data_IF_073676708084
#
_entry.id   IF_073676708084
#
_cell.length_a   1.000
_cell.length_b   1.000
_cell.length_c   1.000
_cell.angle_alpha   90.00
_cell.angle_beta   90.00
_cell.angle_gamma   90.00
#
_symmetry.space_group_name_H-M   'P 1'
#
loop_
_entity.id
_entity.type
_entity.pdbx_description
1 polymer ?
#
# COMPACT_ATOMS: atom_id res chain seq x y z
N UNK A 1 7.57 11.67 -29.07
CA UNK A 1 6.95 12.39 -27.97
C UNK A 1 6.73 11.80 -27.43
N UNK A 2 5.91 10.76 -27.55
CA UNK A 2 5.59 9.50 -26.50
C UNK A 2 5.75 8.78 -25.19
N UNK A 3 7.22 8.23 -25.71
CA UNK A 3 8.09 8.16 -24.83
C UNK A 3 8.50 8.86 -23.68
N UNK A 4 8.87 10.13 -24.17
CA UNK A 4 8.50 11.03 -23.07
C UNK A 4 7.28 11.57 -22.22
N UNK A 5 6.30 11.38 -22.89
CA UNK A 5 5.22 11.51 -22.26
C UNK A 5 5.24 9.93 -20.85
N UNK A 6 5.42 8.91 -21.27
CA UNK A 6 5.96 7.98 -20.76
C UNK A 6 6.92 8.17 -19.40
N UNK A 7 8.14 8.80 -19.92
CA UNK A 7 9.14 8.86 -18.98
C UNK A 7 8.87 9.98 -17.68
N UNK A 8 7.74 10.91 -18.56
CA UNK A 8 7.44 11.97 -17.37
C UNK A 8 6.64 11.33 -16.42
N UNK A 9 5.58 10.55 -16.89
CA UNK A 9 4.49 9.80 -15.50
C UNK A 9 5.43 8.59 -14.77
N UNK A 10 6.38 8.36 -15.62
CA UNK A 10 7.20 7.50 -14.71
C UNK A 10 8.07 8.15 -13.40
N UNK A 11 8.52 9.53 -13.90
CA UNK A 11 9.20 10.16 -13.06
C UNK A 11 8.43 10.36 -11.77
N UNK A 12 7.39 10.46 -11.94
CA UNK A 12 6.23 11.15 -11.18
C UNK A 12 5.70 10.02 -10.24
N UNK A 13 5.45 8.90 -10.63
CA UNK A 13 5.36 7.92 -9.54
C UNK A 13 6.59 7.41 -8.83
N UNK A 14 8.03 7.05 -9.75
CA UNK A 14 9.06 7.21 -9.04
C UNK A 14 9.03 7.69 -7.79
N UNK A 15 9.10 9.15 -7.86
CA UNK A 15 9.30 10.53 -6.99
C UNK A 15 7.84 9.96 -5.41
N UNK A 16 7.17 9.55 -5.65
CA UNK A 16 5.89 8.92 -4.73
C UNK A 16 6.39 7.84 -4.08
N UNK A 17 7.09 6.94 -4.93
CA UNK A 17 7.35 5.89 -4.65
C UNK A 17 8.82 5.81 -3.86
N UNK A 18 9.55 6.82 -3.79
CA UNK A 18 11.09 7.14 -3.40
C UNK A 18 10.64 7.89 -2.08
N UNK A 19 9.59 8.95 -2.15
CA UNK A 19 9.27 9.97 -0.96
C UNK A 19 8.07 8.94 0.05
N UNK A 20 7.73 7.84 -0.06
CA UNK A 20 6.97 7.03 0.55
C UNK A 20 7.51 6.24 1.29
N UNK A 21 9.03 5.78 0.72
CA UNK A 21 9.87 4.21 1.95
C UNK A 21 10.91 5.27 2.10
N UNK A 22 11.40 6.13 2.23
CA UNK A 22 13.09 6.99 2.31
C UNK A 22 12.27 7.97 4.20
N UNK A 23 11.17 8.24 3.97
CA UNK A 23 10.61 8.40 4.98
C UNK A 23 10.59 7.38 6.30
N UNK A 24 10.90 5.93 6.27
CA UNK A 24 10.60 5.01 7.46
C UNK A 24 12.17 4.96 7.70
N UNK A 25 13.40 5.38 6.84
CA UNK A 25 15.04 5.79 7.58
C UNK A 25 15.04 6.92 7.92
N UNK A 26 14.45 8.06 7.93
CA UNK A 26 14.08 9.12 8.41
C UNK A 26 12.93 9.26 9.67
N UNK A 27 12.76 8.01 10.07
CA UNK A 27 11.40 8.35 11.20
C UNK A 27 11.74 8.28 12.31
N UNK A 28 13.34 7.03 12.55
CA UNK A 28 14.32 7.61 14.10
C UNK A 28 14.21 8.76 14.26
N UNK A 29 14.55 9.32 13.37
CA UNK A 29 15.33 11.04 13.46
C UNK A 29 14.55 11.94 13.57
N UNK A 30 13.59 12.00 12.84
CA UNK A 30 12.30 12.80 13.00
C UNK A 30 11.39 12.22 14.37
N UNK A 31 11.71 10.81 15.07
CA UNK A 31 11.01 11.22 16.34
C UNK A 31 11.34 11.81 17.39
N UNK A 32 12.86 11.49 17.51
CA UNK A 32 13.85 12.09 18.40
C UNK A 32 13.65 13.30 18.38
N UNK A 33 13.84 14.28 16.78
CA UNK A 33 13.94 15.69 16.43
C UNK A 33 12.40 16.02 17.33
N UNK A 34 11.33 15.84 17.14
CA UNK A 34 10.48 16.11 17.53
C UNK A 34 9.84 16.31 19.31
N UNK A 35 10.63 15.00 19.91
CA UNK A 35 10.60 14.23 20.74
C UNK A 35 9.18 13.71 21.66
N UNK A 36 8.27 13.36 20.56
CA UNK A 36 6.74 12.94 20.53
C UNK A 36 6.94 11.33 20.55
N UNK A 37 5.82 10.93 21.91
CA UNK A 37 5.45 9.44 21.63
C UNK A 37 5.41 8.57 20.22
N UNK A 38 6.03 7.68 20.30
CA UNK A 38 6.14 6.35 19.07
C UNK A 38 4.89 6.52 18.43
N UNK A 39 3.63 6.19 19.42
CA UNK A 39 2.06 6.32 18.72
C UNK A 39 1.95 7.31 17.61
N UNK A 40 2.34 8.37 17.89
CA UNK A 40 2.06 9.87 17.14
C UNK A 40 3.17 10.23 16.20
N UNK A 41 3.92 9.84 16.41
CA UNK A 41 5.20 9.34 15.67
C UNK A 41 4.57 8.95 14.38
N UNK A 42 4.05 7.56 14.50
CA UNK A 42 4.09 6.62 13.58
C UNK A 42 2.95 7.38 12.64
N UNK A 43 1.70 8.25 12.91
CA UNK A 43 0.77 8.95 11.95
C UNK A 43 1.41 9.21 10.56
N UNK A 44 2.88 9.77 11.32
CA UNK A 44 3.80 10.38 9.82
C UNK A 44 3.87 8.97 8.83
N UNK A 45 4.00 7.72 8.90
CA UNK A 45 3.68 6.91 8.18
C UNK A 45 2.41 6.56 7.31
N UNK A 46 1.41 6.20 8.53
CA UNK A 46 0.30 5.59 8.72
C UNK A 46 -0.61 6.65 8.30
N UNK A 47 -0.80 7.89 8.40
CA UNK A 47 -1.17 8.90 7.63
C UNK A 47 -1.72 9.24 5.92
N UNK A 48 0.00 8.78 5.48
CA UNK A 48 0.50 8.86 4.18
C UNK A 48 -0.18 7.76 3.10
N UNK A 49 -0.38 6.66 4.13
CA UNK A 49 -1.30 5.49 3.68
C UNK A 49 -2.41 5.78 3.64
N UNK A 50 -3.25 6.20 4.74
CA UNK A 50 -4.40 6.44 4.56
C UNK A 50 -5.05 6.89 3.36
N UNK A 51 -4.37 8.36 3.35
CA UNK A 51 -4.60 9.32 2.21
C UNK A 51 -4.52 8.68 0.81
N UNK A 52 -3.36 7.97 0.56
CA UNK A 52 -3.20 7.05 -0.38
C UNK A 52 -4.19 6.10 -1.07
N UNK A 53 -4.64 5.40 -0.07
CA UNK A 53 -5.45 4.11 0.34
C UNK A 53 -7.10 4.93 -0.40
N UNK A 54 -7.56 6.31 0.03
CA UNK A 54 -8.68 7.20 0.19
C UNK A 54 -8.41 7.94 -1.84
N UNK A 55 -7.41 8.54 -1.73
CA UNK A 55 -7.02 9.29 -3.13
C UNK A 55 -7.16 8.27 -4.41
N UNK A 56 -6.65 6.80 -4.78
CA UNK A 56 -6.86 6.32 -5.39
C UNK A 56 -8.41 5.79 -6.44
N UNK A 57 -8.86 5.83 -5.45
CA UNK A 57 -10.52 5.30 -6.44
C UNK A 57 -11.20 6.87 -6.60
N UNK A 58 -10.78 7.63 -5.89
CA UNK A 58 -11.43 9.05 -6.39
C UNK A 58 -10.75 9.69 -7.51
N UNK A 59 -9.34 9.42 -7.85
CA UNK A 59 -8.65 10.52 -8.71
C UNK A 59 -8.78 9.37 -10.07
N UNK A 60 -8.52 8.35 -9.81
CA UNK A 60 -9.13 7.34 -10.92
C UNK A 60 -10.79 7.79 -12.00
N UNK A 61 -11.61 8.31 -11.04
CA UNK A 61 -12.96 8.56 -11.53
C UNK A 61 -12.40 9.86 -11.88
N UNK A 62 -12.05 11.00 -11.29
CA UNK A 62 -12.00 12.27 -11.91
C UNK A 62 -11.30 12.26 -12.79
N UNK A 63 -9.97 11.57 -12.75
CA UNK A 63 -9.31 11.60 -14.02
C UNK A 63 -10.15 10.82 -15.36
N UNK A 64 -10.73 10.06 -15.40
CA UNK A 64 -11.70 9.95 -16.08
C UNK A 64 -12.66 11.11 -16.76
N UNK A 65 -13.47 11.69 -15.72
CA UNK A 65 -14.31 12.36 -15.91
C UNK A 65 -14.23 13.80 -16.18
N UNK A 66 -12.95 14.69 -15.66
CA UNK A 66 -12.31 15.65 -15.92
C UNK A 66 -11.25 16.06 -16.89
N UNK A 67 -10.36 15.34 -16.88
CA UNK A 67 -9.08 15.45 -17.82
C UNK A 67 -8.28 14.48 -17.03
N UNK A 68 -7.22 14.07 -17.88
CA UNK A 68 -6.44 13.25 -17.20
C UNK A 68 -4.85 13.89 -17.22
N UNK A 69 -5.08 14.90 -17.86
CA UNK A 69 -3.82 15.76 -17.71
C UNK A 69 -3.96 17.06 -16.48
N UNK A 70 -4.72 17.59 -16.68
CA UNK A 70 -4.91 18.37 -15.20
C UNK A 70 -5.32 17.48 -13.78
N UNK A 71 -5.96 16.45 -14.03
CA UNK A 71 -5.67 15.98 -12.75
C UNK A 71 -4.65 15.26 -12.37
N UNK A 72 -3.53 14.92 -12.99
CA UNK A 72 -2.04 14.80 -12.63
C UNK A 72 -1.30 15.57 -12.63
N UNK A 73 -1.64 16.92 -13.59
CA UNK A 73 -0.38 17.78 -13.04
C UNK A 73 -1.41 18.14 -11.50
N UNK A 74 -2.45 18.58 -11.64
CA UNK A 74 -2.87 19.12 -10.00
C UNK A 74 -2.54 17.86 -8.79
N UNK A 75 -2.47 16.36 -9.03
CA UNK A 75 -1.89 15.88 -8.18
C UNK A 75 -0.09 16.19 -7.91
N UNK A 76 0.16 16.42 -8.64
CA UNK A 76 1.68 16.91 -8.80
C UNK A 76 1.90 18.21 -8.43
N UNK A 77 1.16 19.15 -8.31
CA UNK A 77 1.47 20.57 -7.53
C UNK A 77 1.20 20.08 -6.04
N UNK A 78 0.13 19.34 -5.68
CA UNK A 78 -0.57 18.62 -4.28
C UNK A 78 0.49 18.35 -3.74
N UNK A 79 1.52 16.92 -4.50
CA UNK A 79 2.72 16.24 -3.58
C UNK A 79 3.64 17.17 -3.56
N UNK A 80 4.28 17.87 -4.80
CA UNK A 80 5.53 18.82 -4.17
C UNK A 80 4.90 19.93 -3.51
N UNK A 81 4.27 20.95 -3.52
CA UNK A 81 4.18 21.55 -2.12
C UNK A 81 3.67 21.10 -1.41
N UNK A 82 3.00 20.18 -0.93
CA UNK A 82 2.52 18.82 0.39
C UNK A 82 4.46 18.73 0.79
N UNK A 83 5.12 18.39 -0.26
CA UNK A 83 6.52 17.75 0.10
C UNK A 83 7.29 19.11 0.92
N UNK A 84 6.89 20.27 -0.23
CA UNK A 84 8.03 21.30 0.38
C UNK A 84 7.55 21.85 1.91
N UNK A 85 6.32 21.71 1.97
CA UNK A 85 5.47 22.61 3.31
C UNK A 85 6.16 21.33 4.84
N UNK A 86 5.85 20.16 4.18
CA UNK A 86 6.94 18.90 5.35
C UNK A 86 8.20 19.28 5.58
N UNK A 87 8.83 20.28 4.88
CA UNK A 87 10.92 20.27 4.96
C UNK A 87 10.68 21.28 6.11
N UNK A 88 9.73 22.15 6.02
CA UNK A 88 9.62 23.67 6.49
C UNK A 88 9.14 23.53 8.00
N UNK A 89 8.62 22.55 8.43
CA UNK A 89 7.21 22.41 9.66
C UNK A 89 8.22 22.14 11.03
N UNK A 90 7.67 22.79 12.06
CA UNK A 90 8.41 22.94 13.31
C UNK A 90 7.39 21.70 14.37
N UNK A 91 6.56 21.40 13.61
CA UNK A 91 5.60 20.85 14.79
C UNK A 91 5.46 19.56 13.85
N UNK A 92 5.00 18.29 15.08
CA UNK A 92 4.49 17.03 14.11
C UNK A 92 3.13 17.19 13.50
N UNK A 93 2.03 17.52 14.18
CA UNK A 93 0.67 17.68 13.95
C UNK A 93 0.54 18.39 11.96
N UNK A 94 1.31 19.54 12.15
CA UNK A 94 1.74 20.17 11.00
C UNK A 94 2.33 18.92 9.79
N UNK A 95 2.67 18.08 10.55
CA UNK A 95 3.94 17.26 9.59
C UNK A 95 3.15 16.61 9.04
N UNK A 96 2.67 15.76 9.80
CA UNK A 96 1.02 14.46 9.76
C UNK A 96 0.21 15.11 8.91
N UNK A 97 -0.04 16.59 9.23
CA UNK A 97 -1.19 16.92 8.18
C UNK A 97 -1.09 17.39 6.66
N UNK A 98 0.63 17.82 6.37
CA UNK A 98 1.18 17.82 5.11
C UNK A 98 1.35 16.20 4.34
N UNK A 99 1.52 15.75 5.32
CA UNK A 99 1.66 14.17 4.67
C UNK A 99 -0.02 13.50 4.13
N UNK A 100 -1.15 13.88 4.79
CA UNK A 100 -1.80 13.67 4.23
C UNK A 100 -2.40 14.60 2.98
N UNK A 101 -1.63 15.37 2.55
CA UNK A 101 -1.84 16.56 1.44
C UNK A 101 -1.01 15.75 0.37
N UNK A 102 0.24 15.32 0.86
CA UNK A 102 0.88 14.48 -0.26
C UNK A 102 1.10 13.36 -0.27
N UNK A 103 -0.21 12.80 0.11
CA UNK A 103 -0.10 11.17 -0.25
C UNK A 103 -1.61 11.37 -1.04
N UNK A 104 -2.66 12.51 -1.20
CA UNK A 104 -3.55 12.87 -1.87
C UNK A 104 -2.84 13.07 -3.75
N UNK A 105 -2.22 13.57 -3.54
CA UNK A 105 -0.94 14.35 -4.60
C UNK A 105 -0.52 12.73 -5.13
N UNK A 106 0.07 12.09 -4.52
CA UNK A 106 1.11 10.84 -4.90
C UNK A 106 -0.15 9.49 -5.29
N UNK A 107 -1.38 9.37 -4.19
CA UNK A 107 -1.78 8.47 -4.51
C UNK A 107 -2.17 8.51 -5.62
N UNK A 108 -2.84 9.86 -6.38
CA UNK A 108 -3.32 10.04 -7.94
C UNK A 108 -3.04 9.62 -9.27
N UNK A 109 -1.32 9.59 -8.72
CA UNK A 109 -0.24 9.26 -9.94
C UNK A 109 -0.62 8.18 -10.96
N UNK A 110 -0.88 7.12 -10.09
CA UNK A 110 -0.89 5.74 -11.01
C UNK A 110 -2.60 5.74 -11.83
N UNK A 111 -3.52 5.99 -11.19
CA UNK A 111 -4.71 5.76 -12.06
C UNK A 111 -4.58 6.48 -13.44
N UNK A 112 -4.07 8.22 -12.39
CA UNK A 112 -4.11 8.99 -14.14
C UNK A 112 -3.03 8.59 -15.36
N UNK A 113 -2.03 8.38 -14.87
CA UNK A 113 -0.64 8.05 -15.55
C UNK A 113 -1.22 6.94 -16.14
N UNK A 114 -1.75 5.65 -15.57
CA UNK A 114 -1.96 4.33 -16.14
C UNK A 114 -3.35 4.94 -17.12
N UNK A 115 -4.29 5.93 -17.29
CA UNK A 115 -5.03 7.00 -18.35
C UNK A 115 -4.78 6.97 -19.22
N UNK A 116 -3.55 8.11 -19.03
CA UNK A 116 -2.70 8.67 -20.27
C UNK A 116 -1.94 7.84 -20.99
N UNK A 117 -1.29 6.65 -20.20
CA UNK A 117 -0.44 5.61 -21.12
C UNK A 117 -1.59 4.91 -22.26
N UNK A 118 -2.69 4.79 -21.57
CA UNK A 118 -3.65 3.86 -22.42
C UNK A 118 -4.18 4.23 -23.58
N UNK A 119 -4.24 5.91 -23.62
CA UNK A 119 -4.21 7.11 -24.59
C UNK A 119 -2.95 6.96 -25.83
N UNK A 120 -2.09 7.59 -25.31
CA UNK A 120 -1.42 7.96 -26.23
C UNK A 120 0.11 6.34 -26.35
N UNK A 121 -1.12 4.84 -25.74
CA UNK A 121 -0.01 3.44 -26.65
C UNK A 121 -1.18 2.95 -26.61
N UNK A 122 -2.51 2.94 -28.09
CA UNK A 122 -3.36 2.22 -27.61
C UNK A 122 -3.14 0.40 -28.29
N UNK A 123 -1.95 0.78 -29.15
CA UNK A 123 -1.39 -1.45 -29.60
C UNK A 123 -0.48 -2.07 -28.76
N UNK A 124 -0.07 -0.95 -27.68
CA UNK A 124 0.80 -1.60 -27.01
C UNK A 124 0.65 -1.51 -25.79
N UNK A 125 -0.49 -1.43 -25.08
CA UNK A 125 -1.15 -0.81 -24.07
C UNK A 125 -0.59 -1.42 -22.86
N UNK A 126 -1.06 -2.95 -23.29
CA UNK A 126 -0.96 -3.83 -21.98
C UNK A 126 0.74 -3.85 -21.44
N UNK A 127 1.90 -3.99 -22.60
CA UNK A 127 3.11 -3.86 -22.50
C UNK A 127 3.84 -2.36 -21.74
N UNK A 128 3.13 -1.62 -21.72
CA UNK A 128 3.85 -0.20 -21.76
C UNK A 128 3.00 0.16 -19.88
N UNK A 129 1.64 0.00 -19.45
CA UNK A 129 1.24 -0.28 -18.31
C UNK A 129 2.37 -1.50 -17.40
N UNK A 130 2.52 -2.67 -17.71
CA UNK A 130 2.89 -3.66 -17.07
C UNK A 130 4.68 -2.53 -16.78
N UNK A 131 5.18 -1.92 -17.74
CA UNK A 131 6.33 -1.35 -17.51
C UNK A 131 6.48 -0.25 -16.57
N UNK A 132 5.68 0.70 -16.95
CA UNK A 132 4.93 1.66 -15.40
C UNK A 132 4.72 0.90 -14.14
N UNK A 133 4.09 -0.17 -14.25
CA UNK A 133 3.59 -0.87 -12.95
C UNK A 133 4.94 -1.24 -12.11
N UNK A 134 5.90 -1.60 -12.92
CA UNK A 134 7.52 -1.94 -12.34
C UNK A 134 8.21 -1.02 -11.65
N UNK A 135 7.99 0.31 -12.54
CA UNK A 135 8.43 1.53 -11.75
C UNK A 135 8.29 1.59 -9.93
N UNK A 136 6.84 1.73 -9.89
CA UNK A 136 6.85 1.23 -7.76
C UNK A 136 7.78 0.60 -7.48
N UNK A 137 8.22 -0.87 -7.79
CA UNK A 137 9.00 -1.27 -6.76
C UNK A 137 10.11 -0.48 -7.01
N UNK A 138 10.93 -0.23 -8.21
CA UNK A 138 11.99 0.36 -8.04
C UNK A 138 12.51 1.53 -7.30
N UNK A 139 11.71 2.37 -7.53
CA UNK A 139 11.17 3.19 -6.33
C UNK A 139 11.55 3.22 -4.53
N UNK A 140 10.87 1.70 -4.68
CA UNK A 140 11.31 0.98 -3.09
C UNK A 140 12.02 0.86 -3.06
N UNK A 141 12.82 0.15 -3.79
CA UNK A 141 14.38 -0.12 -3.52
C UNK A 141 15.89 0.92 -3.23
N UNK A 142 15.12 2.07 -4.11
CA UNK A 142 15.69 3.47 -4.29
C UNK A 142 15.50 4.56 -2.95
N UNK A 143 14.38 4.65 -2.72
CA UNK A 143 14.25 4.99 -1.26
C UNK A 143 14.81 5.46 -0.09
N UNK A 144 14.67 3.83 0.45
CA UNK A 144 15.78 3.83 1.75
C UNK A 144 16.84 4.50 1.53
N UNK A 145 17.97 3.88 0.53
CA UNK A 145 18.75 4.00 -0.08
C UNK A 145 19.44 5.47 -0.32
N UNK A 146 18.80 6.15 -1.19
CA UNK A 146 18.76 7.61 -1.35
C UNK A 146 18.33 8.40 -0.01
N UNK A 147 17.28 7.87 0.47
CA UNK A 147 16.92 8.28 1.91
C UNK A 147 17.88 8.88 3.20
N UNK A 148 18.58 7.12 3.28
CA UNK A 148 19.41 7.46 4.25
C UNK A 148 20.90 8.38 4.15
N UNK A 149 21.61 8.49 2.94
CA UNK A 149 22.10 9.36 2.56
C UNK A 149 21.48 10.24 2.40
N UNK A 150 20.80 10.80 1.69
CA UNK A 150 20.18 12.37 2.16
C UNK A 150 19.88 12.35 3.68
N UNK A 151 19.74 11.70 4.51
CA UNK A 151 19.49 11.91 5.88
C UNK A 151 21.00 12.27 6.83
N UNK A 152 21.78 11.42 6.42
CA UNK A 152 22.85 11.61 7.06
C UNK A 152 23.23 12.81 6.58
N UNK A 153 23.69 13.18 5.29
CA UNK A 153 24.33 14.04 4.74
C UNK A 153 23.52 15.74 5.31
N UNK A 154 22.45 15.81 4.95
CA UNK A 154 21.76 17.02 4.96
C UNK A 154 20.33 17.23 6.31
N UNK A 155 20.33 15.87 6.83
CA UNK A 155 19.54 15.90 8.06
C UNK A 155 18.24 15.24 7.22
N UNK A 156 17.11 15.15 8.19
CA UNK A 156 15.67 14.85 8.03
C UNK A 156 14.73 15.24 7.00
N UNK A 157 14.92 16.55 6.44
CA UNK A 157 13.91 17.74 6.11
C UNK A 157 14.28 17.41 4.27
N UNK A 158 15.67 16.77 3.99
CA UNK A 158 16.07 16.60 2.56
C UNK A 158 15.22 16.07 2.33
N UNK A 159 14.59 14.58 3.00
CA UNK A 159 13.74 13.43 1.90
C UNK A 159 12.50 14.33 1.87
N UNK A 160 12.08 15.20 2.40
CA UNK A 160 11.01 15.98 1.18
C UNK A 160 11.45 17.14 0.62
N UNK A 161 12.39 17.93 0.71
CA UNK A 161 13.05 18.88 0.12
C UNK A 161 13.61 18.47 -1.87
N UNK A 162 13.89 17.48 -2.02
CA UNK A 162 14.27 16.22 -2.50
C UNK A 162 13.22 16.67 -4.07
N UNK A 163 12.00 16.31 -3.22
CA UNK A 163 10.64 16.27 -4.31
C UNK A 163 10.66 17.32 -4.97
N UNK A 164 11.37 18.52 -4.10
CA UNK A 164 11.15 20.28 -5.17
C UNK A 164 11.86 20.46 -6.78
N UNK A 165 13.01 20.16 -6.74
CA UNK A 165 13.43 19.83 -8.12
C UNK A 165 12.99 19.24 -8.72
N UNK A 166 13.35 17.58 -8.46
CA UNK A 166 12.54 16.78 -8.95
C UNK A 166 11.42 17.25 -9.71
N UNK A 167 10.09 17.21 -8.76
CA UNK A 167 8.62 17.77 -9.17
C UNK A 167 8.43 18.63 -9.82
N UNK A 168 9.33 19.35 -9.87
CA UNK A 168 9.36 21.25 -10.75
C UNK A 168 9.81 20.60 -11.89
N UNK A 169 10.68 19.87 -12.42
CA UNK A 169 11.58 19.51 -13.23
C UNK A 169 10.11 18.22 -14.58
N UNK A 170 9.35 17.51 -13.49
CA UNK A 170 8.18 16.37 -13.97
C UNK A 170 7.15 17.84 -14.16
N UNK A 171 6.99 18.19 -13.85
CA UNK A 171 5.38 19.76 -13.91
C UNK A 171 6.08 20.32 -15.41
N UNK A 172 6.57 20.78 -15.06
CA UNK A 172 7.28 21.62 -16.71
C UNK A 172 6.93 20.67 -17.64
N UNK A 173 7.44 19.17 -17.74
CA UNK A 173 7.31 18.23 -18.62
C UNK A 173 5.97 18.13 -19.18
N UNK A 174 5.26 17.67 -17.72
CA UNK A 174 3.64 17.42 -17.85
C UNK A 174 2.88 18.74 -18.87
N UNK A 175 3.17 20.14 -18.28
CA UNK A 175 2.75 21.27 -18.67
C UNK A 175 2.16 21.16 -20.44
N UNK A 176 3.88 20.68 -20.61
CA UNK A 176 4.27 20.93 -21.84
C UNK A 176 3.93 19.92 -23.16
N UNK A 177 4.01 18.53 -22.73
CA UNK A 177 4.23 16.83 -23.07
C UNK A 177 2.91 16.83 -23.05
N UNK A 178 2.19 16.35 -21.93
CA UNK A 178 0.67 16.03 -21.94
C UNK A 178 -0.36 16.69 -22.75
N UNK A 179 -1.13 16.19 -23.56
CA UNK A 179 -2.14 16.71 -24.59
C UNK A 179 -3.53 16.64 -23.56
N UNK A 180 -3.85 17.99 -23.64
CA UNK A 180 -5.53 17.64 -22.97
C UNK A 180 -6.56 16.96 -23.50
N UNK A 181 -7.17 15.99 -22.81
CA UNK A 181 -8.34 15.38 -23.30
C UNK A 181 -9.97 16.39 -22.55
N UNK A 182 -10.81 15.53 -23.63
CA UNK A 182 -12.28 16.40 -23.45
C UNK A 182 -12.64 15.39 -22.16
N UNK A 183 -13.85 16.27 -21.38
CA UNK A 183 -14.64 15.96 -20.22
C UNK A 183 -15.38 14.92 -20.36
N UNK A 184 -15.26 13.80 -19.89
CA UNK A 184 -16.44 12.69 -19.61
C UNK A 184 -17.62 12.90 -18.79
N UNK A 185 -18.79 12.54 -19.42
CA UNK A 185 -20.40 12.29 -18.35
C UNK A 185 -19.46 11.12 -17.49
N UNK A 186 -19.71 11.80 -15.82
CA UNK A 186 -19.63 10.53 -14.91
C UNK A 186 -19.37 10.96 -13.56
N UNK A 187 -19.94 10.28 -12.22
CA UNK A 187 -20.29 10.15 -11.12
C UNK A 187 -18.71 10.33 -10.09
N UNK A 188 -19.15 10.74 -9.05
CA UNK A 188 -17.88 10.63 -7.91
C UNK A 188 -18.37 10.07 -6.78
N UNK A 189 -18.08 9.23 -6.19
CA UNK A 189 -18.32 8.57 -4.73
C UNK A 189 -17.86 9.24 -3.69
N UNK A 190 -17.51 10.67 -3.81
CA UNK A 190 -17.25 10.67 -2.58
C UNK A 190 -17.58 10.60 -1.39
N UNK A 191 -18.77 10.10 -0.96
CA UNK A 191 -19.30 10.00 0.23
C UNK A 191 -18.46 8.43 0.90
N UNK A 192 -18.37 7.44 -0.29
CA UNK A 192 -17.94 6.00 -0.22
C UNK A 192 -16.29 6.46 0.44
N UNK A 193 -16.31 6.98 -0.19
CA UNK A 193 -14.42 7.02 -0.47
C UNK A 193 -14.17 7.85 1.08
N UNK A 194 -15.28 8.62 1.61
CA UNK A 194 -15.22 9.49 2.82
C UNK A 194 -15.67 8.28 4.02
N UNK A 195 -16.14 7.61 3.66
CA UNK A 195 -16.59 6.72 4.86
C UNK A 195 -15.59 5.68 4.76
N UNK A 196 -15.06 5.22 3.65
CA UNK A 196 -13.70 4.63 3.85
C UNK A 196 -12.77 5.18 4.61
N UNK A 197 -12.62 6.29 4.32
CA UNK A 197 -11.20 7.10 5.31
C UNK A 197 -11.67 6.67 6.80
N UNK A 198 -13.09 7.44 6.98
CA UNK A 198 -13.34 7.66 8.10
C UNK A 198 -13.73 5.91 8.86
N UNK A 199 -13.95 5.17 8.10
CA UNK A 199 -13.58 3.61 8.84
C UNK A 199 -12.18 3.45 9.79
N UNK A 200 -11.13 4.08 8.78
CA UNK A 200 -9.75 3.43 8.82
C UNK A 200 -9.20 4.27 9.93
N UNK A 201 -9.77 6.26 9.48
CA UNK A 201 -9.20 6.94 10.30
C UNK A 201 -9.54 7.24 12.15
N UNK A 202 -10.34 6.00 12.09
CA UNK A 202 -11.41 6.10 13.65
C UNK A 202 -10.88 5.27 14.21
N UNK A 203 -10.66 4.07 13.81
CA UNK A 203 -9.96 2.82 14.03
C UNK A 203 -8.41 3.16 14.26
N UNK A 204 -7.87 4.01 13.31
CA UNK A 204 -6.56 4.33 14.23
C UNK A 204 -6.52 5.50 15.17
N UNK A 205 -7.55 6.38 15.07
CA UNK A 205 -7.49 6.81 16.39
C UNK A 205 -7.30 6.31 17.57
N UNK A 206 -8.34 5.72 17.67
CA UNK A 206 -9.14 4.80 18.63
C UNK A 206 -7.62 3.93 19.01
N UNK A 207 -7.29 3.58 18.33
CA UNK A 207 -5.78 2.74 18.80
C UNK A 207 -5.12 3.92 19.26
N UNK A 208 -4.94 4.08 19.02
CA UNK A 208 -3.99 5.51 19.02
C UNK A 208 -4.05 5.80 20.74
N UNK A 209 -5.17 6.68 21.07
CA UNK A 209 -5.76 6.80 22.50
C UNK A 209 -5.76 6.31 23.59
N UNK A 210 -5.94 4.92 23.15
CA UNK A 210 -5.54 3.50 24.53
C UNK A 210 -3.88 3.35 24.85
N UNK A 211 -2.91 4.18 24.06
CA UNK A 211 -1.50 4.27 24.92
C UNK A 211 -1.50 5.52 25.83
N UNK A 212 -3.06 6.15 25.92
CA UNK A 212 -2.61 7.47 26.41
C UNK A 212 -3.83 7.62 27.91
N UNK A 213 -3.49 6.96 28.77
CA UNK A 213 -4.37 6.81 30.17
C UNK A 213 -5.65 8.23 29.85
N UNK A 214 -4.97 9.31 30.04
CA UNK A 214 -6.16 10.54 29.87
C UNK A 214 -7.22 10.63 28.87
N UNK A 215 -6.82 9.61 27.85
CA UNK A 215 -7.47 9.20 26.36
C UNK A 215 -8.30 8.12 26.19
N UNK A 216 -8.15 7.01 26.89
CA UNK A 216 -8.18 5.85 27.28
C UNK A 216 -10.02 5.60 27.25
N UNK A 217 -10.81 6.72 27.66
CA UNK A 217 -12.22 6.92 27.53
C UNK A 217 -12.74 6.91 26.30
N UNK A 218 -11.77 7.78 25.20
CA UNK A 218 -12.11 8.24 23.74
C UNK A 218 -12.32 7.18 22.82
N UNK A 219 -11.40 6.28 23.29
CA UNK A 219 -10.76 5.07 22.33
C UNK A 219 -12.08 4.68 21.91
N UNK A 220 -12.83 4.00 22.95
CA UNK A 220 -14.77 3.39 22.66
C UNK A 220 -15.00 4.35 22.00
N UNK A 221 -15.52 5.50 22.25
CA UNK A 221 -16.68 6.58 21.18
C UNK A 221 -15.80 6.16 20.01
N UNK A 222 -14.41 6.39 19.55
CA UNK A 222 -13.96 6.77 18.18
C UNK A 222 -13.86 4.94 18.04
N UNK A 223 -13.93 3.86 18.05
CA UNK A 223 -14.07 2.57 17.71
C UNK A 223 -16.22 2.21 17.42
N UNK A 224 -17.02 3.20 18.19
CA UNK A 224 -18.21 2.94 17.60
C UNK A 224 -18.45 4.19 16.46
N UNK A 225 -17.69 5.12 16.53
CA UNK A 225 -17.45 6.20 14.96
C UNK A 225 -17.35 5.03 13.94
N UNK A 226 -15.69 4.09 14.25
CA UNK A 226 -15.54 3.53 13.12
C UNK A 226 -16.67 2.59 12.96
N UNK A 227 -17.19 1.69 13.79
CA UNK A 227 -18.23 0.70 13.85
C UNK A 227 -19.57 1.40 12.38
N UNK A 228 -20.12 2.67 13.16
CA UNK A 228 -20.87 3.28 12.35
C UNK A 228 -20.82 3.99 11.27
N UNK A 229 -19.05 4.26 10.73
CA UNK A 229 -18.84 4.65 9.41
C UNK A 229 -19.12 3.45 8.46
N UNK A 230 -18.81 2.29 9.15
CA UNK A 230 -18.89 1.17 8.48
C UNK A 230 -20.26 0.64 8.00
N UNK A 231 -21.21 0.51 8.99
CA UNK A 231 -22.52 0.50 8.63
C UNK A 231 -23.07 1.29 7.70
N UNK A 232 -23.04 2.61 7.71
CA UNK A 232 -22.37 3.94 6.61
C UNK A 232 -22.77 3.54 5.35
N UNK A 233 -21.29 3.12 5.56
CA UNK A 233 -20.54 2.38 3.77
C UNK A 233 -21.38 1.15 3.71
N UNK A 234 -21.46 0.43 4.44
CA UNK A 234 -22.02 -0.64 3.66
C UNK A 234 -23.98 -0.33 3.17
N UNK A 235 -24.30 0.24 3.63
CA UNK A 235 -25.88 0.75 3.57
C UNK A 235 -25.65 1.96 2.39
N UNK A 236 -24.94 3.09 1.66
CA UNK A 236 -24.98 3.96 0.86
C UNK A 236 -23.96 2.83 -0.01
N UNK A 237 -22.91 1.69 -0.10
CA UNK A 237 -22.77 1.15 -1.38
C UNK A 237 -23.90 0.23 -1.78
N UNK A 238 -24.69 -0.23 -0.76
CA UNK A 238 -25.83 -1.18 -1.30
C UNK A 238 -26.47 -0.32 -2.19
N UNK A 239 -26.61 0.84 -2.84
CA UNK A 239 -27.43 1.84 -3.12
C UNK A 239 -26.75 3.00 -4.31
N UNK A 240 -25.41 2.81 -4.02
CA UNK A 240 -24.61 3.29 -5.31
C UNK A 240 -24.82 3.37 -6.41
N UNK A 241 -24.71 4.01 -7.65
CA UNK A 241 -24.86 3.59 -8.65
C UNK A 241 -23.35 2.96 -9.24
N UNK A 242 -22.32 3.61 -9.01
CA UNK A 242 -20.75 3.28 -9.03
C UNK A 242 -20.09 2.74 -8.19
N UNK A 243 -20.70 2.00 -7.23
CA UNK A 243 -20.10 1.78 -5.75
C UNK A 243 -18.36 1.59 -5.62
N UNK A 244 -17.71 1.96 -5.19
CA UNK A 244 -16.22 1.97 -4.46
C UNK A 244 -15.52 0.51 -4.09
N UNK A 245 -17.11 -0.21 -3.45
CA UNK A 245 -16.59 -1.71 -2.93
C UNK A 245 -17.93 -2.26 -3.72
N UNK A 246 -17.97 -2.99 -4.51
CA UNK A 246 -19.13 -3.81 -4.78
C UNK A 246 -19.66 -5.07 -4.17
N UNK A 247 -20.80 -4.78 -3.53
CA UNK A 247 -21.03 -5.55 -2.20
C UNK A 247 -21.46 -7.17 -2.55
N UNK A 248 -21.99 -7.25 -4.07
CA UNK A 248 -21.97 -8.43 -4.63
C UNK A 248 -20.67 -9.35 -4.61
N UNK A 249 -19.80 -8.67 -4.80
CA UNK A 249 -18.45 -9.64 -4.98
C UNK A 249 -18.00 -9.63 -3.47
N UNK A 250 -17.97 -9.00 -2.64
CA UNK A 250 -17.83 -8.75 -1.26
C UNK A 250 -18.42 -9.73 -0.46
N UNK A 251 -19.44 -10.55 -1.13
CA UNK A 251 -20.20 -11.57 -0.23
C UNK A 251 -19.42 -13.04 -0.83
N UNK A 252 -18.78 -13.17 -1.58
CA UNK A 252 -18.51 -14.42 -2.46
C UNK A 252 -17.31 -14.59 -1.30
N UNK A 253 -17.25 -16.05 -0.63
CA UNK A 253 -16.47 -16.18 0.42
C UNK A 253 -15.00 -15.74 -0.25
N UNK A 254 -14.60 -16.71 -1.56
CA UNK A 254 -13.30 -16.90 -1.72
C UNK A 254 -12.92 -15.43 -2.09
N UNK A 255 -13.32 -14.36 -2.20
CA UNK A 255 -12.87 -13.08 -2.55
C UNK A 255 -12.63 -11.86 -1.45
N UNK A 256 -13.65 -12.23 -0.21
CA UNK A 256 -13.41 -12.04 1.26
C UNK A 256 -11.96 -12.92 1.95
N UNK A 257 -11.74 -14.00 1.35
CA UNK A 257 -10.33 -14.73 2.36
C UNK A 257 -9.27 -14.12 1.42
N UNK A 258 -9.36 -13.65 0.37
CA UNK A 258 -8.46 -12.91 -0.63
C UNK A 258 -7.66 -11.38 0.00
N UNK A 259 -9.01 -10.99 0.21
CA UNK A 259 -8.74 -8.81 0.79
C UNK A 259 -8.46 -9.63 2.07
N UNK A 260 -8.74 -10.20 3.39
CA UNK A 260 -8.69 -10.04 4.47
C UNK A 260 -6.44 -10.98 4.50
N UNK A 261 -6.45 -11.95 3.57
CA UNK A 261 -5.44 -11.88 3.70
C UNK A 261 -4.46 -10.72 3.14
N UNK A 262 -5.02 -10.16 2.22
CA UNK A 262 -4.25 -9.40 1.83
C UNK A 262 -3.96 -7.94 2.72
N UNK A 263 -5.09 -7.84 3.67
CA UNK A 263 -4.83 -7.11 4.82
C UNK A 263 -3.89 -7.35 6.13
N UNK A 264 -3.64 -8.15 5.79
CA UNK A 264 -2.71 -9.14 6.66
C UNK A 264 -0.98 -8.98 6.17
N UNK A 265 -1.09 -9.05 4.77
CA UNK A 265 0.04 -9.32 4.32
C UNK A 265 0.68 -7.70 3.99
N UNK A 266 -0.41 -7.01 3.85
CA UNK A 266 -0.14 -5.30 4.00
C UNK A 266 0.27 -4.81 5.22
N UNK A 267 -0.19 -5.64 6.32
CA UNK A 267 0.69 -5.17 7.71
C UNK A 267 1.48 -5.96 8.03
N UNK A 268 2.13 -6.57 7.10
CA UNK A 268 3.83 -7.16 7.74
C UNK A 268 4.42 -5.96 6.47
N UNK A 269 3.95 -6.09 5.39
CA UNK A 269 4.93 -5.33 4.10
C UNK A 269 4.96 -4.11 4.59
N UNK A 270 3.95 -3.58 4.22
CA UNK A 270 3.70 -2.18 4.47
C UNK A 270 3.67 -1.08 5.93
N UNK A 271 3.42 -2.24 6.80
CA UNK A 271 3.25 -1.78 7.89
C UNK A 271 4.87 -1.90 8.97
N UNK A 272 4.38 -3.28 9.29
CA UNK A 272 6.01 -3.72 10.29
C UNK A 272 7.10 -3.49 9.59
N UNK A 273 7.06 -3.79 8.04
CA UNK A 273 8.86 -3.73 7.52
C UNK A 273 9.18 -2.44 7.39
N UNK A 274 8.21 -0.94 7.37
CA UNK A 274 8.19 0.09 7.51
C UNK A 274 8.89 0.30 9.13
N UNK A 275 8.63 -0.16 9.65
CA UNK A 275 9.67 0.35 11.29
C UNK A 275 10.91 -0.32 11.73
N UNK A 276 11.10 -1.67 10.01
CA UNK A 276 12.43 -2.03 10.44
C UNK A 276 13.77 -1.13 10.67
N UNK A 277 14.09 0.05 9.94
CA UNK A 277 14.67 1.04 9.99
C UNK A 277 14.72 1.71 11.55
N UNK A 278 13.65 1.57 12.22
CA UNK A 278 13.49 2.12 13.66
C UNK A 278 14.17 1.59 14.36
N UNK A 279 13.46 -0.20 14.54
CA UNK A 279 14.13 -1.05 15.06
C UNK A 279 15.70 -1.26 14.93
N UNK A 280 16.37 -1.00 13.54
CA UNK A 280 17.81 -1.27 13.82
C UNK A 280 18.16 0.14 14.15
N UNK A 281 18.07 1.23 14.21
CA UNK A 281 17.88 2.06 14.66
C UNK A 281 18.09 2.53 16.70
N UNK A 282 17.07 1.56 17.00
CA UNK A 282 16.73 1.70 18.66
C UNK A 282 17.37 0.92 19.01
N UNK A 283 17.76 -0.57 18.31
CA UNK A 283 18.14 -1.93 18.97
C UNK A 283 19.61 -1.85 18.74
N UNK A 284 20.04 -1.74 16.84
CA UNK A 284 21.32 -1.95 16.66
C UNK A 284 22.34 -0.48 16.65
N UNK A 285 21.86 0.53 16.99
CA UNK A 285 22.39 1.92 16.88
C UNK A 285 22.75 2.09 15.68
N UNK A 286 22.22 1.39 14.57
CA UNK A 286 22.45 2.19 13.14
C UNK A 286 21.93 3.30 12.85
N UNK A 287 23.35 3.77 11.65
CA UNK A 287 22.68 5.44 11.31
C UNK A 287 22.06 5.26 10.31
N UNK A 288 21.03 5.75 9.94
CA UNK A 288 20.29 6.58 8.19
C UNK A 288 20.50 5.53 7.66
N UNK A 289 21.97 5.93 6.83
CA UNK A 289 22.44 5.26 6.05
C UNK A 289 22.56 4.06 5.89
N UNK A 290 23.06 3.47 7.58
CA UNK A 290 22.84 1.72 7.62
C UNK A 290 21.79 1.32 7.34
N UNK A 291 20.71 1.58 8.03
CA UNK A 291 19.35 1.54 7.69
C UNK A 291 18.98 1.04 6.46
N UNK A 292 18.88 1.84 5.93
CA UNK A 292 19.33 2.35 4.17
C UNK A 292 19.94 0.70 3.55
N UNK A 293 20.79 0.88 3.92
CA UNK A 293 21.76 -0.80 3.04
C UNK A 293 20.92 -1.84 3.63
N UNK A 294 20.72 -1.97 4.90
CA UNK A 294 19.64 -3.03 5.53
C UNK A 294 18.43 -3.49 4.49
N UNK A 295 17.96 -2.78 4.24
CA UNK A 295 16.85 -2.84 3.15
C UNK A 295 17.10 -3.48 2.09
N UNK A 296 18.15 -3.13 1.16
CA UNK A 296 18.78 -3.63 0.04
C UNK A 296 19.15 -5.18 -0.26
N UNK A 297 19.40 -5.89 0.42
CA UNK A 297 19.17 -7.48 0.39
C UNK A 297 17.63 -8.02 0.27
N UNK A 298 16.89 -7.01 1.46
CA UNK A 298 15.14 -7.60 0.95
C UNK A 298 14.94 -7.22 -0.10
N UNK A 299 15.49 -6.02 -1.01
CA UNK A 299 14.60 -5.76 -2.17
C UNK A 299 15.52 -6.44 -3.16
N UNK A 300 16.57 -7.14 -2.91
CA UNK A 300 17.09 -7.93 -4.27
C UNK A 300 16.15 -9.38 -3.80
N UNK A 301 16.12 -10.00 -2.82
CA UNK A 301 15.43 -11.08 -2.89
C UNK A 301 14.05 -10.97 -3.63
N UNK A 302 13.27 -9.58 -3.27
CA UNK A 302 11.86 -9.15 -3.45
C UNK A 302 12.22 -9.53 -5.20
N UNK A 303 12.98 -8.65 -6.07
CA UNK A 303 12.87 -8.53 -7.61
C UNK A 303 12.89 -10.27 -8.22
N UNK A 304 14.34 -10.92 -7.06
CA UNK A 304 14.46 -12.33 -7.96
C UNK A 304 13.21 -13.46 -7.69
N UNK A 305 12.84 -13.48 -6.43
CA UNK A 305 12.16 -13.98 -6.58
C UNK A 305 10.46 -14.05 -6.77
N UNK A 306 10.37 -12.30 -7.04
CA UNK A 306 9.12 -11.97 -8.18
C UNK A 306 8.74 -12.22 -9.52
N UNK A 307 10.27 -12.24 -10.11
CA UNK A 307 11.06 -12.96 -11.65
C UNK A 307 10.83 -14.37 -11.59
N UNK A 308 10.98 -14.97 -10.61
CA UNK A 308 11.20 -16.97 -10.66
C UNK A 308 9.67 -16.64 -10.76
N UNK A 309 8.88 -16.26 -9.64
CA UNK A 309 6.82 -16.95 -9.41
C UNK A 309 6.38 -16.31 -10.28
N UNK A 310 6.52 -15.58 -11.30
CA UNK A 310 6.19 -14.77 -12.61
C UNK A 310 6.18 -15.54 -13.24
N UNK A 311 7.25 -16.48 -13.65
CA UNK A 311 7.63 -17.33 -14.73
C UNK A 311 7.10 -18.76 -14.49
N UNK A 312 7.11 -19.32 -13.11
CA UNK A 312 6.80 -20.56 -12.83
C UNK A 312 5.55 -20.94 -12.43
N UNK A 313 4.43 -19.81 -11.81
CA UNK A 313 2.89 -19.37 -11.18
C UNK A 313 2.10 -20.22 -11.87
N UNK A 314 2.31 -20.37 -13.58
CA UNK A 314 1.28 -21.02 -14.57
C UNK A 314 1.48 -22.45 -13.88
N UNK A 315 2.60 -23.10 -13.37
CA UNK A 315 2.79 -24.79 -13.29
C UNK A 315 2.72 -24.63 -11.97
N UNK A 316 2.96 -23.99 -10.70
CA UNK A 316 2.52 -24.24 -9.37
C UNK A 316 1.48 -23.98 -8.78
N UNK A 317 0.45 -23.05 -9.54
CA UNK A 317 -0.57 -22.24 -9.07
C UNK A 317 -0.53 -21.44 -8.24
N UNK A 318 -1.43 -21.37 -7.26
CA UNK A 318 -1.64 -19.98 -6.33
C UNK A 318 -1.64 -20.47 -4.84
N UNK A 319 -1.73 -21.89 -4.18
CA UNK A 319 -1.75 -21.90 -3.11
C UNK A 319 -0.23 -22.47 -2.74
N UNK A 320 0.38 -22.83 -3.33
CA UNK A 320 1.92 -23.68 -2.44
C UNK A 320 2.54 -22.48 -2.38
N UNK A 321 2.80 -21.02 -3.84
CA UNK A 321 3.90 -19.88 -3.17
C UNK A 321 3.13 -19.56 -2.39
N UNK A 322 1.83 -19.14 -2.01
CA UNK A 322 1.40 -18.50 -0.82
C UNK A 322 1.75 -19.17 0.18
N UNK A 323 1.85 -20.16 0.58
CA UNK A 323 2.02 -21.27 2.01
C UNK A 323 3.35 -21.04 1.59
N UNK A 324 3.75 -21.79 1.06
CA UNK A 324 5.79 -21.16 1.05
C UNK A 324 5.79 -19.66 1.47
N UNK A 325 5.68 -19.05 0.91
CA UNK A 325 6.17 -17.49 0.94
C UNK A 325 5.65 -17.14 2.02
N UNK A 326 4.54 -17.11 2.73
CA UNK A 326 3.98 -17.30 3.96
C UNK A 326 4.45 -17.62 5.23
N UNK A 327 4.86 -19.01 5.01
CA UNK A 327 6.06 -19.98 6.06
C UNK A 327 7.47 -18.99 6.28
N UNK A 328 7.91 -18.88 4.83
CA UNK A 328 9.06 -18.32 4.76
C UNK A 328 8.93 -16.63 5.65
N UNK A 329 7.81 -16.12 5.60
CA UNK A 329 7.39 -14.99 6.24
C UNK A 329 7.32 -15.22 7.76
N UNK A 330 6.93 -15.95 8.22
CA UNK A 330 6.97 -16.52 9.72
C UNK A 330 7.83 -16.69 10.50
N UNK A 331 8.89 -17.75 9.44
CA UNK A 331 10.06 -18.27 10.25
C UNK A 331 11.45 -16.81 10.56
N UNK A 332 11.45 -16.04 9.17
CA UNK A 332 11.61 -14.60 9.09
C UNK A 332 11.45 -13.66 10.18
N UNK A 333 10.30 -13.81 10.21
CA UNK A 333 9.77 -12.77 11.49
C UNK A 333 10.24 -13.58 12.81
N UNK A 334 10.02 -14.62 13.35
CA UNK A 334 10.68 -15.27 14.23
C UNK A 334 11.90 -15.24 14.75
N UNK A 335 12.80 -15.35 13.80
CA UNK A 335 14.05 -15.39 13.62
C UNK A 335 14.56 -13.77 14.24
N UNK A 336 14.16 -12.62 13.08
CA UNK A 336 13.77 -11.62 14.13
C UNK A 336 13.83 -11.06 15.16
N UNK A 337 13.05 -11.44 15.99
CA UNK A 337 12.38 -11.39 17.11
C UNK A 337 13.42 -12.38 18.05
N UNK A 338 14.20 -12.83 18.01
CA UNK A 338 15.24 -13.26 18.72
C UNK A 338 16.78 -12.10 18.44
N UNK A 339 16.43 -11.17 18.05
CA UNK A 339 17.46 -10.06 17.87
C UNK A 339 18.73 -10.58 17.41
N UNK A 340 19.21 -11.21 16.28
CA UNK A 340 20.09 -11.73 16.00
C UNK A 340 21.17 -10.38 16.12
N UNK A 341 22.51 -11.43 16.87
CA UNK A 341 23.49 -10.52 17.25
C UNK A 341 24.73 -10.35 16.14
N UNK A 342 24.63 -11.15 14.94
CA UNK A 342 25.29 -11.26 13.69
C UNK A 342 24.87 -10.28 13.10
N UNK A 343 25.38 -9.22 12.82
CA UNK A 343 24.84 -8.30 11.36
C UNK A 343 24.93 -8.85 9.70
N UNK A 344 25.41 -9.88 9.69
CA UNK A 344 25.31 -10.90 8.38
C UNK A 344 24.16 -11.43 8.41
N UNK A 345 23.98 -11.92 9.27
CA UNK A 345 22.76 -12.73 9.59
C UNK A 345 21.30 -11.92 9.76
N UNK A 346 21.48 -10.80 9.72
CA UNK A 346 20.28 -9.85 9.94
C UNK A 346 20.37 -9.72 8.43
N UNK A 347 20.95 -9.26 7.91
CA UNK A 347 21.48 -9.35 6.13
C UNK A 347 20.68 -10.29 5.51
N UNK A 348 20.93 -11.64 5.76
CA UNK A 348 20.46 -12.77 5.42
C UNK A 348 18.91 -13.03 5.63
N UNK A 349 18.32 -12.41 6.56
CA UNK A 349 16.78 -12.35 7.36
C UNK A 349 16.17 -11.55 6.38
N UNK A 350 16.49 -10.36 5.88
CA UNK A 350 16.51 -9.08 5.38
C UNK A 350 16.33 -9.62 3.81
N UNK A 351 17.39 -10.17 3.53
CA UNK A 351 17.22 -11.23 1.80
C UNK A 351 16.05 -12.29 1.68
N UNK A 352 16.01 -12.88 2.95
CA UNK A 352 14.82 -14.46 3.31
C UNK A 352 12.90 -13.64 3.10
N UNK A 353 13.20 -12.65 3.96
CA UNK A 353 11.97 -11.44 3.62
C UNK A 353 11.46 -11.27 2.54
N UNK A 354 12.38 -10.62 1.51
CA UNK A 354 12.61 -10.06 0.43
C UNK A 354 11.95 -10.63 -0.49
N UNK A 355 12.53 -12.49 -0.31
CA UNK A 355 12.49 -13.33 -1.70
C UNK A 355 10.92 -13.75 -1.18
N UNK A 356 10.13 -13.72 0.53
CA UNK A 356 8.90 -14.49 0.72
C UNK A 356 7.92 -13.36 0.28
N UNK A 357 8.23 -12.02 0.23
CA UNK A 357 7.62 -11.02 -0.59
C UNK A 357 7.43 -10.84 -2.12
N UNK A 358 8.61 -11.11 -2.60
CA UNK A 358 8.38 -11.34 -4.08
C UNK A 358 7.98 -12.75 -4.02
N UNK A 359 7.64 -14.06 -3.41
CA UNK A 359 6.56 -15.16 -4.23
C UNK A 359 4.81 -14.19 -3.93
N UNK A 360 4.96 -14.09 -2.42
CA UNK A 360 3.78 -13.59 -2.46
C UNK A 360 2.75 -12.65 -3.18
N UNK A 361 3.63 -11.50 -3.41
CA UNK A 361 3.55 -10.49 -4.49
C UNK A 361 2.47 -11.18 -5.08
N UNK A 362 3.05 -11.28 -6.55
CA UNK A 362 2.35 -11.65 -7.61
C UNK A 362 1.19 -13.01 -7.75
N UNK A 363 1.35 -13.82 -6.76
CA UNK A 363 0.24 -14.91 -6.50
C UNK A 363 -0.36 -14.38 -6.20
N UNK A 364 -0.74 -13.40 -5.07
CA UNK A 364 -1.95 -12.97 -4.41
C UNK A 364 -2.85 -11.97 -5.52
N UNK A 365 -2.15 -11.16 -6.09
CA UNK A 365 -2.66 -10.24 -7.12
C UNK A 365 -3.31 -11.67 -8.19
N UNK A 366 -2.85 -12.42 -8.34
CA UNK A 366 -3.07 -12.84 -9.82
C UNK A 366 -4.25 -14.14 -9.65
N UNK A 367 -4.11 -14.63 -7.50
CA UNK A 367 -4.87 -15.45 -7.47
C UNK A 367 -6.44 -14.24 -6.89
N UNK A 368 -6.83 -13.02 -6.89
CA UNK A 368 -7.54 -12.32 -6.75
C UNK A 368 -7.90 -11.28 -8.24
N UNK A 369 -7.05 -11.46 -9.67
CA UNK A 369 -7.42 -11.12 -10.78
C UNK A 369 -8.68 -12.27 -11.35
N UNK A 370 -8.04 -13.58 -11.16
CA UNK A 370 -8.60 -15.01 -11.04
C UNK A 370 -9.98 -15.32 -10.88
N UNK A 371 -10.33 -14.61 -9.62
CA UNK A 371 -12.03 -14.59 -9.00
C UNK A 371 -12.63 -13.91 -10.04
N UNK A 372 -12.66 -12.73 -10.88
CA UNK A 372 -13.27 -11.84 -11.57
C UNK A 372 -11.94 -11.08 -12.82
N UNK A 373 -11.99 -12.02 -14.03
CA UNK A 373 -11.23 -11.45 -14.55
C UNK A 373 -11.36 -10.14 -15.85
N UNK A 374 -12.56 -10.38 -16.05
CA UNK A 374 -13.73 -9.50 -16.68
C UNK A 374 -13.34 -8.15 -15.57
N UNK A 375 -13.12 -7.92 -14.54
CA UNK A 375 -12.95 -6.48 -14.05
C UNK A 375 -11.58 -6.59 -13.17
N UNK A 376 -10.63 -6.77 -13.42
CA UNK A 376 -9.29 -7.31 -13.32
C UNK A 376 -8.26 -5.64 -12.56
N UNK A 377 -8.71 -4.72 -12.93
CA UNK A 377 -7.96 -3.25 -12.43
C UNK A 377 -9.60 -3.03 -11.15
N UNK A 378 -10.89 -2.87 -11.79
CA UNK A 378 -11.47 -2.92 -9.94
C UNK A 378 -11.05 -4.16 -8.82
N UNK A 379 -10.66 -5.11 -9.11
CA UNK A 379 -9.81 -6.01 -8.44
C UNK A 379 -9.00 -5.72 -7.95
N UNK A 380 -7.87 -5.34 -8.70
CA UNK A 380 -6.45 -4.83 -8.19
C UNK A 380 -6.52 -3.95 -7.82
N UNK A 381 -7.41 -2.93 -7.60
CA UNK A 381 -7.90 -1.19 -6.83
C UNK A 381 -8.24 -1.77 -5.43
N UNK A 382 -9.52 -3.01 -5.36
CA UNK A 382 -9.72 -3.31 -3.91
C UNK A 382 -8.73 -3.81 -3.08
N UNK A 383 -7.98 -5.05 -3.51
CA UNK A 383 -6.86 -5.74 -3.30
C UNK A 383 -6.01 -4.29 -2.67
N UNK A 384 -5.38 -3.36 -3.58
CA UNK A 384 -4.43 -1.99 -3.17
C UNK A 384 -4.58 -1.69 -1.85
N UNK A 385 -6.23 -1.35 -1.74
CA UNK A 385 -6.65 -0.52 -0.78
C UNK A 385 -6.90 -1.65 0.85
N UNK A 386 -7.21 -2.62 0.83
CA UNK A 386 -7.16 -3.59 1.92
C UNK A 386 -5.39 -4.11 1.88
N UNK A 387 -4.86 -3.80 1.57
CA UNK A 387 -3.40 -4.03 1.38
C UNK A 387 -2.95 -2.64 2.19
N UNK A 388 -3.33 -1.50 1.83
CA UNK A 388 -2.92 -0.23 2.37
C UNK A 388 -3.56 0.20 3.41
N UNK A 389 -4.65 -0.13 3.85
CA UNK A 389 -5.54 -0.45 5.00
C UNK A 389 -4.50 -1.04 6.18
N UNK A 390 -4.23 -2.38 5.90
CA UNK A 390 -3.75 -3.28 6.53
C UNK A 390 -2.37 -2.55 7.23
N UNK A 391 -1.16 -1.88 6.12
CA UNK A 391 -0.28 -1.13 6.85
C UNK A 391 -0.45 -0.29 7.47
N UNK A 392 -1.84 0.49 7.40
CA UNK A 392 -1.43 2.16 8.35
C UNK A 392 -1.78 1.19 9.86
N UNK A 393 -3.05 0.42 9.60
CA UNK A 393 -3.58 -0.33 10.84
C UNK A 393 -2.54 -0.82 11.92
N UNK A 394 -1.43 -1.31 11.15
CA UNK A 394 -0.44 -2.08 11.48
C UNK A 394 0.68 -1.35 12.21
N UNK A 395 1.20 -0.06 11.04
CA UNK A 395 2.10 0.59 12.05
C UNK A 395 1.35 1.05 13.59
N UNK A 396 -0.19 1.47 13.84
CA UNK A 396 -0.74 2.23 14.64
C UNK A 396 -0.74 1.28 15.38
N UNK A 397 -0.48 -0.31 15.53
CA UNK A 397 -0.62 -1.21 16.65
C UNK A 397 0.83 -1.60 16.75
N UNK A 398 2.00 -1.72 15.74
CA UNK A 398 2.99 -1.88 16.33
C UNK A 398 3.92 -0.61 17.00
N UNK A 399 3.77 0.40 16.86
CA UNK A 399 3.80 2.00 17.34
C UNK A 399 3.12 1.57 18.84
N UNK A 400 1.80 1.00 19.05
CA UNK A 400 1.52 1.02 20.26
C UNK A 400 2.01 0.04 21.04
N UNK A 401 2.35 -1.05 20.50
CA UNK A 401 2.85 -2.19 21.44
C UNK A 401 4.23 -1.34 21.76
N UNK A 402 5.39 -1.14 21.07
CA UNK A 402 5.98 -0.63 21.50
C UNK A 402 6.82 0.16 22.34
N UNK A 403 5.13 1.31 22.28
CA UNK A 403 5.28 2.08 23.21
C UNK A 403 4.39 1.56 24.71
N UNK A 404 4.12 1.45 24.78
CA UNK A 404 3.31 0.61 26.04
C UNK A 404 4.70 -0.80 26.79
N UNK A 405 5.06 -1.43 26.08
CA UNK A 405 6.08 -2.02 26.87
C UNK A 405 7.11 -1.38 26.80
N UNK A 406 7.59 -0.17 26.71
CA UNK A 406 8.86 0.92 26.81
C UNK A 406 10.10 0.24 26.65
N UNK A 407 10.55 -0.77 26.69
CA UNK A 407 11.73 -1.14 25.84
C UNK A 407 11.55 -1.73 24.77
N UNK A 408 12.28 -0.96 23.81
CA UNK A 408 12.39 -1.34 22.45
C UNK A 408 12.61 -2.47 21.49
N UNK A 409 13.52 -3.01 22.16
CA UNK A 409 14.19 -4.42 21.58
C UNK A 409 12.94 -5.49 21.96
N UNK A 410 12.03 -5.61 23.17
CA UNK A 410 10.86 -6.58 23.45
C UNK A 410 9.58 -5.68 22.72
N UNK A 411 9.66 -4.56 22.69
CA UNK A 411 8.48 -3.94 21.68
C UNK A 411 8.56 -4.77 20.69
N UNK A 412 9.69 -4.46 20.02
CA UNK A 412 9.44 -4.56 18.08
C UNK A 412 9.49 -6.38 18.20
N UNK A 413 10.38 -7.63 19.00
CA UNK A 413 9.98 -8.43 18.87
C UNK A 413 8.91 -9.59 19.24
N UNK A 414 7.50 -8.26 20.15
CA UNK A 414 6.34 -8.81 20.23
C UNK A 414 5.49 -8.60 18.88
N UNK A 415 6.06 -7.15 18.06
CA UNK A 415 5.57 -6.80 17.12
C UNK A 415 5.70 -8.06 16.06
N UNK A 416 7.15 -8.54 15.88
CA UNK A 416 7.41 -9.43 14.94
C UNK A 416 6.61 -10.83 15.15
N UNK A 417 6.59 -11.12 16.84
CA UNK A 417 5.87 -11.94 16.66
C UNK A 417 4.03 -12.14 16.37
N UNK A 418 3.73 -11.09 17.03
CA UNK A 418 1.99 -10.78 16.49
C UNK A 418 1.91 -10.97 15.34
N UNK A 419 2.86 -10.23 14.19
CA UNK A 419 2.30 -10.39 13.03
C UNK A 419 2.82 -12.12 12.51
N UNK A 420 3.17 -12.70 13.06
CA UNK A 420 3.75 -14.19 12.67
C UNK A 420 2.73 -15.35 12.91
N UNK A 421 2.39 -14.58 14.44
CA UNK A 421 1.07 -15.53 14.63
C UNK A 421 0.05 -15.25 13.43
N UNK A 422 -0.18 -13.68 13.10
CA UNK A 422 -1.43 -13.61 12.12
C UNK A 422 -1.12 -14.08 10.73
N UNK A 423 -0.07 -14.53 10.14
CA UNK A 423 0.35 -14.86 9.01
C UNK A 423 -0.44 -16.54 9.29
N UNK A 424 0.06 -16.98 10.44
CA UNK A 424 -0.16 -18.68 10.76
C UNK A 424 -2.04 -18.56 10.51
N UNK A 425 -2.37 -17.45 11.31
CA UNK A 425 -3.76 -17.66 11.38
C UNK A 425 -4.57 -17.27 9.98
N UNK A 426 -3.97 -16.92 8.90
CA UNK A 426 -4.51 -16.50 7.36
C UNK A 426 -4.31 -17.50 6.69
N UNK A 427 -3.44 -18.57 7.15
CA UNK A 427 -3.01 -20.00 6.36
C UNK A 427 -4.44 -20.52 5.61
N UNK A 428 -5.71 -21.13 6.44
CA UNK A 428 -6.59 -21.42 5.78
C UNK A 428 -7.48 -20.53 5.02
N UNK A 429 -7.50 -19.42 5.02
CA UNK A 429 -7.48 -18.26 3.91
C UNK A 429 -7.38 -18.70 2.40
N UNK A 430 -5.85 -18.89 2.23
CA UNK A 430 -5.16 -19.55 1.00
C UNK A 430 -6.31 -20.39 0.74
N UNK A 431 -6.72 -21.62 1.78
CA UNK A 431 -7.33 -22.80 0.80
C UNK A 431 -8.58 -22.21 0.18
N UNK A 432 -9.55 -21.04 0.58
CA UNK A 432 -10.19 -20.97 0.21
C UNK A 432 -10.30 -19.87 -1.28
N UNK A 433 -9.16 -19.57 -1.45
CA UNK A 433 -8.59 -18.68 -2.95
C UNK A 433 -8.62 -20.03 -3.62
N UNK A 434 -8.52 -19.14 -5.04
CA UNK A 434 -8.23 -20.17 -6.41
C UNK A 434 -7.00 -20.85 -6.15
N UNK A 435 -7.01 -22.64 -6.78
CA UNK A 435 -5.63 -23.08 -6.52
C UNK A 435 -4.93 -23.13 -7.52
N UNK A 436 -5.65 -22.80 -8.71
CA UNK A 436 -4.57 -23.00 -10.49
C UNK A 436 -5.46 -21.19 -11.13
N UNK A 437 -4.80 -21.46 -12.18
CA UNK A 437 -5.22 -20.22 -13.09
C UNK A 437 -6.44 -21.29 -13.63
N UNK A 438 -7.59 -20.72 -14.57
CA UNK A 438 -8.56 -21.21 -15.25
C UNK A 438 -10.16 -21.27 -14.08
N UNK A 439 -9.35 -21.99 -12.73
CA UNK A 439 -10.26 -21.99 -11.26
C UNK A 439 -11.29 -21.37 -11.37
N UNK A 440 -11.25 -20.36 -11.90
CA UNK A 440 -12.25 -19.25 -11.49
C UNK A 440 -13.50 -18.95 -12.49
N UNK A 441 -13.20 -19.18 -13.45
CA UNK A 441 -13.85 -19.59 -14.52
C UNK A 441 -14.64 -20.68 -14.76
N UNK A 442 -14.37 -21.84 -14.18
CA UNK A 442 -14.96 -23.12 -13.83
C UNK A 442 -16.28 -22.88 -13.23
N UNK A 443 -15.98 -22.18 -12.16
CA UNK A 443 -17.14 -21.94 -10.84
C UNK A 443 -18.03 -20.75 -11.61
N UNK A 444 -17.74 -20.20 -12.21
CA UNK A 444 -18.29 -19.20 -12.96
C UNK A 444 -19.76 -19.65 -13.51
N UNK A 445 -19.08 -20.47 -14.66
CA UNK A 445 -20.09 -21.64 -15.86
C UNK A 445 -20.55 -21.80 -15.13
N UNK A 446 -20.25 -22.60 -14.24
CA UNK A 446 -20.95 -23.77 -13.48
C UNK A 446 -22.17 -23.30 -12.80
N UNK A 447 -21.89 -22.56 -12.11
CA UNK A 447 -22.94 -21.34 -11.47
C UNK A 447 -24.20 -20.70 -12.22
N UNK A 448 -23.29 -20.24 -13.31
CA UNK A 448 -24.82 -20.09 -14.31
C UNK A 448 -25.53 -20.65 -14.97
N UNK A 449 -24.88 -21.78 -15.45
CA UNK A 449 -25.77 -23.15 -15.68
C UNK A 449 -26.59 -23.16 -14.82
N UNK A 450 -26.56 -23.33 -13.46
CA UNK A 450 -27.80 -23.63 -12.71
C UNK A 450 -28.56 -22.64 -12.41
N UNK A 451 -28.49 -21.38 -12.79
CA UNK A 451 -29.52 -20.18 -12.77
C UNK A 451 -29.88 -20.24 -14.26
N UNK A 452 -29.77 -20.74 -15.33
CA UNK A 452 -30.62 -20.85 -16.20
C UNK A 452 -31.66 -22.09 -15.97
N UNK A 453 -32.93 -22.03 -15.86
CA UNK A 453 -34.22 -23.25 -15.73
C UNK A 453 -34.15 -23.31 -17.08
N UNK A 454 -33.84 -24.68 -17.35
CA UNK A 454 -34.01 -25.25 -18.87
C UNK A 454 -35.72 -25.24 -19.00
N UNK A 455 -35.70 -23.98 -20.41
CA UNK A 455 -36.62 -23.46 -21.34
C UNK A 455 -36.60 -24.28 -22.11
N UNK A 456 -36.61 -25.93 -22.67
CA UNK A 456 -37.06 -26.71 -23.35
C UNK A 456 -37.64 -27.56 -22.97
N UNK A 457 -38.86 -27.52 -22.76
CA UNK A 457 -40.37 -28.07 -23.13
C UNK A 457 -41.69 -27.31 -22.99
N UNK A 458 -42.01 -27.05 -23.83
CA UNK A 458 -43.60 -26.44 -24.01
C UNK A 458 -43.82 -25.60 -25.72
N UNK A 459 -43.29 -26.98 -26.64
CA UNK A 459 -44.30 -26.92 -27.95
C UNK A 459 -44.34 -28.20 -28.17
N UNK A 460 -45.37 -28.47 -27.78
CA UNK A 460 -46.63 -29.80 -28.73
C UNK A 460 -47.79 -29.26 -28.17
#
# INVERSE_FOLDING_TARGET
>A
MDYMIFATVSVALMLSSISATSIAVAFPIITSYFMVPLTIAGWIISVYQLGFTVTMPIIGKVSDVFSRKSTFILCLVLFVSASTACAFVDNVGLLVFFRLIQAFGGGGFMPSAVGIISEEFPETRQKMIGLFSSILPIGQIIGPNVGGWLVDSFGWRSVFMINLPLGAVVLLMAIVLLKGDERKEGSIDFLGAGLVGGVVAFLMLGLTFLGYDSLKGWSWALFLASAISTALLIRHEKGAKDPILDIEILKRKPFVAANLYNLIYGGAVIGVLSLIPAFAASVYKMSASECGLLLLPRSIGMIVASIITSVYIMRWGYRWPLVLGSGATVVSLYFLSKEPASIVFLYGIMLFIGMSVGVISPTANNACIELLPQKAATITGIRGMFRQIGGAVSVTIATLIVQTVGDPSRGYAIVFIVIAISFVAALPLIFMMPSRPGAGIERSECSLKRLKPTTKERVQ
#
